data_IF_726818927675
#
_entry.id   IF_726818927675
#
_cell.length_a   1.000
_cell.length_b   1.000
_cell.length_c   1.000
_cell.angle_alpha   90.00
_cell.angle_beta   90.00
_cell.angle_gamma   90.00
#
_symmetry.space_group_name_H-M   'P 1'
#
loop_
_entity.id
_entity.type
_entity.pdbx_description
1 polymer ?
#
# COMPACT_ATOMS: atom_id res chain seq x y z
N UNK A 1 -6.80 32.62 5.72
CA UNK A 1 -5.21 32.75 6.17
C UNK A 1 -4.53 31.29 6.46
N UNK A 2 -3.23 31.04 6.49
CA UNK A 2 -2.83 29.72 6.62
C UNK A 2 -3.10 29.35 8.15
N UNK A 3 -3.32 28.33 8.77
CA UNK A 3 -3.24 27.71 9.86
C UNK A 3 -2.19 27.47 10.25
N UNK A 4 -1.08 28.52 11.23
CA UNK A 4 0.05 28.62 11.70
C UNK A 4 0.06 27.22 12.95
N UNK A 5 -0.39 26.51 13.43
CA UNK A 5 -0.60 25.43 14.07
C UNK A 5 0.90 24.83 14.16
N UNK A 6 1.68 24.67 14.82
CA UNK A 6 2.96 23.52 14.88
C UNK A 6 3.06 22.70 14.85
N UNK A 7 1.93 21.82 15.51
CA UNK A 7 1.51 19.86 14.99
C UNK A 7 0.53 19.87 14.37
N UNK A 8 0.49 18.47 13.66
CA UNK A 8 -0.26 18.02 12.77
C UNK A 8 -1.37 17.92 13.18
N UNK A 9 -2.52 16.97 12.60
CA UNK A 9 -3.64 16.56 13.34
C UNK A 9 -3.18 15.29 13.60
N UNK A 10 -3.54 14.50 15.02
CA UNK A 10 -3.60 13.55 15.19
C UNK A 10 -4.57 12.84 14.74
N UNK A 11 -4.01 11.36 13.93
CA UNK A 11 -4.91 10.57 13.34
C UNK A 11 -5.78 9.30 14.55
N UNK A 12 -7.25 9.70 13.77
CA UNK A 12 -7.72 8.74 14.80
C UNK A 12 -7.63 7.46 14.46
N UNK A 13 -7.57 6.98 15.68
CA UNK A 13 -6.96 5.03 16.21
C UNK A 13 -8.05 4.42 16.34
N UNK A 14 -8.11 3.25 16.30
CA UNK A 14 -8.81 1.92 17.71
C UNK A 14 -7.79 2.44 18.93
N UNK A 15 -8.08 2.00 19.84
CA UNK A 15 -7.75 2.38 21.20
C UNK A 15 -6.61 0.66 21.39
N UNK A 16 -5.63 1.13 21.96
CA UNK A 16 -4.95 0.06 22.18
C UNK A 16 -5.33 -0.91 23.15
N UNK A 17 -5.83 -1.06 23.54
CA UNK A 17 -7.09 -2.13 24.04
C UNK A 17 -7.62 -3.08 23.18
N UNK A 18 -8.01 -2.65 22.19
CA UNK A 18 -9.11 -2.97 21.23
C UNK A 18 -8.12 -3.08 20.08
N UNK A 19 -7.42 -2.71 19.23
CA UNK A 19 -6.75 -2.98 18.33
C UNK A 19 -6.04 -3.87 18.57
N UNK A 20 -5.41 -4.42 19.87
CA UNK A 20 -4.13 -5.69 19.77
C UNK A 20 -5.33 -6.97 19.64
N UNK A 21 -6.90 -6.97 19.87
CA UNK A 21 -7.50 -8.00 19.72
C UNK A 21 -8.29 -8.39 18.15
N UNK A 22 -7.92 -7.66 17.29
CA UNK A 22 -8.47 -7.70 16.50
C UNK A 22 -7.88 -7.56 14.62
N UNK A 23 -8.41 -7.69 13.78
CA UNK A 23 -7.51 -7.54 12.57
C UNK A 23 -8.61 -6.03 12.07
N UNK A 24 -9.07 -5.36 12.51
CA UNK A 24 -9.67 -4.73 11.72
C UNK A 24 -8.44 -3.18 11.78
N UNK A 25 -8.96 -2.45 10.03
CA UNK A 25 -8.29 -1.15 10.18
C UNK A 25 -7.87 -0.20 11.50
N UNK A 26 -6.39 -0.19 11.93
CA UNK A 26 -6.07 0.56 13.14
C UNK A 26 -5.94 2.07 13.31
N UNK A 27 -5.71 3.00 11.62
CA UNK A 27 -6.10 4.24 11.76
C UNK A 27 -7.74 4.39 10.64
N UNK A 28 -7.98 5.34 11.71
CA UNK A 28 -9.32 5.37 11.35
C UNK A 28 -9.57 6.33 9.95
N UNK A 29 -8.60 7.19 9.90
CA UNK A 29 -9.08 8.68 8.79
C UNK A 29 -9.24 9.76 9.65
N UNK A 30 -9.49 10.56 8.53
CA UNK A 30 -9.66 12.36 8.48
C UNK A 30 -11.40 12.18 8.61
N UNK A 31 -11.96 12.98 9.71
CA UNK A 31 -13.37 13.28 8.80
C UNK A 31 -12.81 14.50 8.41
N UNK A 32 -14.17 15.25 7.59
CA UNK A 32 -14.19 16.39 6.46
C UNK A 32 -13.35 17.43 7.80
N UNK A 33 -13.63 17.82 8.29
CA UNK A 33 -13.27 19.27 9.47
C UNK A 33 -11.78 19.00 9.93
N UNK A 34 -11.41 17.72 9.99
CA UNK A 34 -9.89 17.82 10.78
C UNK A 34 -9.05 17.59 9.29
N UNK A 35 -9.73 17.43 8.12
CA UNK A 35 -8.52 17.39 6.33
C UNK A 35 -8.85 18.78 6.27
N UNK A 36 -9.51 19.64 6.33
CA UNK A 36 -9.85 20.63 6.07
C UNK A 36 -8.78 21.46 7.04
N UNK A 37 -8.62 21.29 8.00
CA UNK A 37 -8.00 22.10 9.05
C UNK A 37 -6.34 21.29 9.03
N UNK A 38 -6.37 20.67 8.52
CA UNK A 38 -4.81 20.08 8.11
C UNK A 38 -4.30 20.91 6.93
N UNK A 39 -5.41 20.63 6.14
CA UNK A 39 -4.73 20.99 4.56
C UNK A 39 -4.69 22.64 4.40
N UNK A 40 -5.33 23.75 5.51
CA UNK A 40 -4.94 24.88 6.12
C UNK A 40 -3.22 25.08 6.55
N UNK A 41 -3.07 23.96 6.74
CA UNK A 41 -1.75 24.54 7.59
C UNK A 41 -0.60 24.29 6.15
N UNK A 42 -0.88 23.74 4.71
CA UNK A 42 -0.05 23.77 3.69
C UNK A 42 0.12 25.23 3.40
N UNK A 43 1.39 25.45 3.30
CA UNK A 43 2.30 27.05 3.13
C UNK A 43 1.53 27.76 1.32
N UNK A 44 1.37 26.76 0.69
CA UNK A 44 1.17 26.57 -1.01
C UNK A 44 3.04 27.31 -1.45
N UNK A 45 3.75 26.54 -0.80
CA UNK A 45 5.04 26.96 -1.57
C UNK A 45 5.52 27.13 -2.53
N UNK A 46 6.11 28.47 -3.09
CA UNK A 46 6.42 28.54 -4.96
C UNK A 46 7.24 27.16 -5.27
N UNK A 47 8.39 26.86 -4.52
CA UNK A 47 9.38 25.90 -4.89
C UNK A 47 8.91 24.17 -4.87
N UNK A 48 7.86 24.33 -3.81
CA UNK A 48 6.75 22.47 -3.75
C UNK A 48 8.33 21.65 -3.31
N UNK A 49 8.90 21.69 -2.71
CA UNK A 49 10.10 20.68 -2.30
C UNK A 49 9.31 19.16 -1.91
N UNK A 50 7.96 19.52 -1.46
CA UNK A 50 7.53 18.31 -1.74
C UNK A 50 6.89 17.51 -2.76
N UNK A 51 6.59 18.40 -3.72
CA UNK A 51 6.62 17.66 -4.74
C UNK A 51 7.83 16.82 -5.25
N UNK A 52 8.78 17.69 -5.31
CA UNK A 52 10.21 16.84 -5.87
C UNK A 52 10.44 15.97 -5.47
N UNK A 53 10.33 15.55 -3.96
CA UNK A 53 10.91 14.40 -3.29
C UNK A 53 9.44 13.46 -2.95
N UNK A 54 8.00 13.37 -3.91
CA UNK A 54 7.44 12.38 -4.48
C UNK A 54 7.86 11.82 -5.33
N UNK A 55 7.98 10.29 -5.83
CA UNK A 55 8.38 9.32 -6.00
C UNK A 55 7.58 9.61 -7.99
N UNK A 56 6.34 9.82 -7.61
CA UNK A 56 5.84 10.07 -8.31
C UNK A 56 5.11 11.31 -8.91
N UNK A 57 5.65 12.39 -8.26
CA UNK A 57 5.91 13.91 -8.88
C UNK A 57 3.92 14.37 -8.26
N UNK A 58 3.49 13.89 -7.37
CA UNK A 58 2.28 14.62 -7.24
C UNK A 58 2.09 15.65 -7.28
N UNK A 59 1.13 16.51 -8.07
CA UNK A 59 1.16 17.96 -7.49
C UNK A 59 0.30 18.34 -5.93
N UNK A 60 1.25 17.87 -4.66
CA UNK A 60 0.79 18.40 -3.80
C UNK A 60 -0.15 19.39 -3.17
N UNK A 61 0.23 20.51 -3.42
CA UNK A 61 0.20 22.01 -3.20
C UNK A 61 -0.98 21.84 -3.60
N UNK A 62 -1.59 21.57 -4.73
CA UNK A 62 -2.52 21.41 -5.76
C UNK A 62 -3.91 20.23 -5.23
N UNK A 63 -3.33 19.53 -4.45
CA UNK A 63 -4.57 18.27 -4.11
C UNK A 63 -4.76 18.78 -3.02
N UNK A 64 -4.12 18.87 -1.69
CA UNK A 64 -4.52 19.94 -0.53
C UNK A 64 -5.15 21.52 -0.65
N UNK A 65 -4.95 22.54 -1.77
CA UNK A 65 -5.68 23.54 -1.71
C UNK A 65 -7.27 22.92 -2.11
N UNK A 66 -7.14 22.21 -3.35
CA UNK A 66 -8.94 21.40 -3.63
C UNK A 66 -8.97 20.88 -2.05
N UNK A 67 -8.34 20.43 -1.01
CA UNK A 67 -9.30 19.96 0.27
C UNK A 67 -9.50 21.15 1.08
N UNK A 68 -8.64 22.21 1.54
CA UNK A 68 -8.81 23.47 1.83
C UNK A 68 -10.14 23.96 1.48
N UNK A 69 -10.33 23.88 0.37
CA UNK A 69 -11.76 24.51 -0.63
C UNK A 69 -12.82 24.04 -0.20
N UNK A 70 -12.68 22.54 0.05
CA UNK A 70 -13.77 21.72 0.36
C UNK A 70 -14.50 21.09 -1.05
N UNK A 71 -13.54 21.02 -1.95
CA UNK A 71 -13.81 19.82 -3.13
C UNK A 71 -13.35 18.60 -2.71
N UNK A 72 -13.48 17.93 -2.53
CA UNK A 72 -12.48 16.50 -2.33
C UNK A 72 -12.58 15.56 -3.62
N UNK A 73 -13.44 16.16 -4.37
CA UNK A 73 -13.36 14.88 -5.51
C UNK A 73 -12.32 15.90 -6.54
N UNK A 74 -12.20 16.64 -6.64
CA UNK A 74 -10.92 17.53 -7.39
C UNK A 74 -9.84 17.65 -6.88
N UNK A 75 -9.36 17.23 -5.41
CA UNK A 75 -8.53 16.73 -5.05
C UNK A 75 -8.08 15.17 -5.04
N UNK A 76 -8.56 14.45 -5.00
CA UNK A 76 -8.72 12.68 -5.87
C UNK A 76 -8.10 13.06 -7.19
N UNK A 77 -9.08 13.52 -7.86
CA UNK A 77 -8.77 13.68 -9.57
C UNK A 77 -7.22 14.41 -10.16
N UNK A 78 -6.79 15.16 -8.69
CA UNK A 78 -5.19 16.16 -9.17
C UNK A 78 -4.48 14.64 -8.81
N UNK A 79 -4.58 14.15 -7.18
CA UNK A 79 -3.46 12.83 -7.32
C UNK A 79 -3.64 11.74 -8.39
N UNK A 80 -4.85 11.64 -8.59
CA UNK A 80 -5.31 10.02 -9.49
C UNK A 80 -4.01 10.49 -11.19
N UNK A 81 -4.15 11.59 -11.43
CA UNK A 81 -3.05 11.79 -12.79
C UNK A 81 -1.58 11.75 -12.46
N UNK A 82 -1.05 11.44 -11.42
CA UNK A 82 0.15 10.70 -11.55
C UNK A 82 0.04 9.85 -10.29
N UNK A 83 -0.61 9.29 -9.01
CA UNK A 83 -0.63 7.81 -8.74
C UNK A 83 -1.65 7.00 -9.65
N UNK A 84 -1.57 5.48 -9.49
CA UNK A 84 -2.72 5.10 -9.78
C UNK A 84 -3.14 4.15 -8.43
N UNK A 85 -2.33 4.25 -7.22
CA UNK A 85 -2.83 3.84 -6.35
C UNK A 85 -3.09 4.64 -5.09
N UNK A 86 -3.89 5.71 -5.28
CA UNK A 86 -4.29 6.62 -4.21
C UNK A 86 -4.33 6.39 -2.87
N UNK A 87 -5.79 5.31 -2.80
CA UNK A 87 -6.11 4.58 -1.54
C UNK A 87 -5.10 3.60 -0.45
N UNK A 88 -4.18 3.15 -1.93
CA UNK A 88 -2.72 2.53 -0.89
C UNK A 88 -1.51 3.20 -0.68
N UNK A 89 -1.38 4.22 -1.67
CA UNK A 89 -0.49 4.99 -1.01
C UNK A 89 -0.74 5.46 0.29
N UNK A 90 -1.55 6.83 0.40
CA UNK A 90 -1.84 6.96 1.64
C UNK A 90 -2.23 6.62 3.25
N UNK A 91 -2.09 4.97 2.54
CA UNK A 91 -1.98 4.39 3.92
C UNK A 91 -0.38 4.10 4.39
N UNK A 92 0.08 3.12 3.01
CA UNK A 92 1.56 2.71 3.45
C UNK A 92 2.78 3.35 2.76
N UNK A 93 2.78 4.41 1.49
CA UNK A 93 4.21 4.91 1.81
C UNK A 93 4.50 5.81 2.74
N UNK A 94 6.02 5.39 2.84
CA UNK A 94 6.57 6.02 3.71
C UNK A 94 6.97 7.74 3.42
N UNK A 95 5.75 8.65 3.89
CA UNK A 95 5.47 9.73 3.58
C UNK A 95 6.59 10.20 4.27
N UNK A 96 7.18 10.17 5.47
CA UNK A 96 7.96 10.62 6.83
C UNK A 96 9.48 10.92 6.20
N UNK A 97 9.58 10.05 5.21
CA UNK A 97 10.79 9.88 4.47
C UNK A 97 11.15 9.94 2.97
N UNK A 98 9.75 10.78 2.90
CA UNK A 98 9.30 11.10 1.18
C UNK A 98 8.96 12.18 1.17
N UNK A 99 7.90 12.77 0.76
CA UNK A 99 7.37 14.10 0.81
C UNK A 99 7.08 15.01 1.99
N UNK A 100 6.66 14.92 3.44
CA UNK A 100 6.59 15.09 4.18
C UNK A 100 7.92 15.47 5.13
N UNK A 101 9.19 14.61 4.57
CA UNK A 101 10.66 14.91 4.96
C UNK A 101 11.33 16.42 4.33
N UNK A 102 10.44 17.04 3.24
CA UNK A 102 10.53 18.10 2.57
C UNK A 102 9.89 19.19 2.87
N UNK A 103 8.83 18.61 3.60
CA UNK A 103 7.85 20.01 3.80
C UNK A 103 8.54 20.71 4.34
N UNK A 104 8.32 22.15 4.35
CA UNK A 104 8.74 23.30 4.88
C UNK A 104 8.00 23.45 6.17
N UNK A 105 7.10 23.15 6.88
CA UNK A 105 6.52 23.33 7.70
C UNK A 105 7.27 22.61 9.00
N UNK A 106 7.89 21.36 8.74
CA UNK A 106 9.02 20.54 8.89
C UNK A 106 10.14 20.84 9.80
N UNK A 107 10.71 22.39 8.94
CA UNK A 107 11.83 22.83 9.40
C UNK A 107 11.65 23.86 11.20
N UNK A 108 10.21 23.94 11.66
CA UNK A 108 10.07 24.98 13.13
C UNK A 108 9.01 24.09 13.31
N UNK A 109 8.67 22.77 13.17
CA UNK A 109 7.54 22.07 13.70
C UNK A 109 7.41 20.78 12.55
N UNK A 110 5.93 20.49 12.98
CA UNK A 110 5.79 19.05 12.35
C UNK A 110 5.39 19.21 10.44
N UNK A 111 5.60 18.69 9.90
CA UNK A 111 5.46 18.88 8.36
C UNK A 111 3.46 18.52 8.65
N UNK A 112 3.36 18.83 7.38
CA UNK A 112 1.76 18.95 7.23
C UNK A 112 1.63 17.35 6.87
N UNK A 113 0.75 16.47 7.17
CA UNK A 113 0.40 14.94 7.24
C UNK A 113 -0.24 14.85 6.10
N UNK A 114 0.80 15.27 4.68
CA UNK A 114 0.34 14.74 2.98
C UNK A 114 -0.16 13.81 3.40
N UNK A 115 0.09 12.18 3.76
CA UNK A 115 -0.13 10.93 3.34
C UNK A 115 -1.68 10.52 4.10
N UNK A 116 -1.62 11.45 4.75
CA UNK A 116 -3.52 11.27 5.42
C UNK A 116 -4.23 12.07 5.00
N UNK A 117 -3.66 13.49 4.26
CA UNK A 117 -4.73 14.00 3.54
C UNK A 117 -4.96 13.18 2.18
N UNK A 118 -3.79 13.02 1.61
CA UNK A 118 -4.09 11.83 0.50
C UNK A 118 -5.16 10.43 0.82
N UNK A 119 -4.94 9.71 1.54
CA UNK A 119 -5.71 8.89 2.26
C UNK A 119 -7.35 9.66 2.63
N UNK A 120 -7.37 10.93 2.80
CA UNK A 120 -8.66 10.90 2.97
C UNK A 120 -9.53 11.52 1.85
N UNK A 121 -8.64 12.02 0.75
CA UNK A 121 -9.52 12.43 -0.84
C UNK A 121 -9.37 10.96 -1.30
N UNK A 122 -9.11 9.91 -1.09
CA UNK A 122 -9.06 8.49 -1.90
C UNK A 122 -10.20 8.19 -1.15
N UNK A 123 -10.22 8.08 0.26
CA UNK A 123 -11.60 7.53 1.39
C UNK A 123 -13.00 8.06 0.49
N UNK A 124 -12.55 9.44 0.64
CA UNK A 124 -13.68 10.50 0.29
C UNK A 124 -14.56 9.79 -1.29
N UNK A 125 -13.19 9.66 -2.01
CA UNK A 125 -13.90 9.52 -3.53
C UNK A 125 -14.10 7.92 -3.39
N UNK A 126 -13.98 7.16 -2.96
CA UNK A 126 -14.69 5.35 -3.10
C UNK A 126 -15.79 5.36 -2.36
N UNK A 127 -16.07 6.68 -1.34
CA UNK A 127 -17.32 6.79 -0.60
C UNK A 127 -18.41 7.17 -1.34
N UNK A 128 -18.33 8.07 -2.78
CA UNK A 128 -19.10 8.92 -3.17
C UNK A 128 -19.11 8.82 -4.78
N UNK A 129 -18.36 8.30 -5.85
CA UNK A 129 -18.40 7.76 -7.09
C UNK A 129 -18.73 7.11 -6.93
N UNK A 130 -19.69 7.48 -8.14
CA UNK A 130 -20.46 5.88 -8.90
C UNK A 130 -19.25 5.25 -10.08
N UNK A 131 -18.11 5.41 -9.33
CA UNK A 131 -16.68 4.50 -10.01
C UNK A 131 -16.88 4.50 -11.55
N UNK A 132 -17.48 5.12 -12.27
CA UNK A 132 -17.04 6.03 -13.30
C UNK A 132 -15.66 6.04 -13.44
N UNK A 133 -15.32 5.54 -14.70
CA UNK A 133 -13.45 5.79 -14.72
C UNK A 133 -13.64 6.56 -15.92
N UNK A 134 -12.73 8.04 -15.49
CA UNK A 134 -12.40 9.45 -16.68
C UNK A 134 -10.76 9.13 -16.54
N UNK A 135 -10.67 9.92 -18.32
CA UNK A 135 -9.25 10.45 -18.28
C UNK A 135 -8.38 8.88 -19.07
N UNK A 136 -9.31 8.01 -19.71
CA UNK A 136 -8.57 7.12 -20.33
C UNK A 136 -8.48 7.48 -21.72
N UNK A 137 -7.26 7.48 -22.92
CA UNK A 137 -7.18 7.47 -24.00
C UNK A 137 -7.41 6.89 -24.94
N UNK A 138 -8.17 7.05 -26.16
CA UNK A 138 -8.34 5.94 -27.27
C UNK A 138 -7.82 4.86 -27.35
N UNK A 139 -8.01 3.83 -27.41
CA UNK A 139 -7.15 2.82 -28.08
C UNK A 139 -6.09 3.06 -29.09
N UNK A 140 -4.99 2.39 -28.54
CA UNK A 140 -3.89 2.88 -30.09
C UNK A 140 -3.13 1.56 -30.18
N UNK A 141 -4.36 0.57 -30.27
CA UNK A 141 -4.08 -1.29 -30.59
C UNK A 141 -2.95 -1.74 -29.91
N UNK A 142 -1.98 -1.13 -29.16
CA UNK A 142 -0.46 -1.64 -29.07
C UNK A 142 -1.05 -2.71 -27.64
N UNK A 143 -0.32 -3.65 -27.69
CA UNK A 143 -0.71 -4.60 -26.23
C UNK A 143 0.62 -4.82 -25.76
N UNK A 144 0.43 -4.80 -23.84
CA UNK A 144 1.47 -5.35 -23.26
C UNK A 144 1.48 -6.06 -22.16
N UNK A 145 2.26 -6.79 -21.66
CA UNK A 145 2.21 -7.33 -20.89
C UNK A 145 2.44 -7.04 -19.33
N UNK A 146 1.88 -7.57 -18.28
CA UNK A 146 2.52 -7.01 -17.19
C UNK A 146 2.58 -8.57 -16.10
N UNK A 147 3.66 -8.93 -15.72
CA UNK A 147 4.20 -9.64 -15.23
C UNK A 147 4.41 -9.88 -13.73
N UNK A 148 3.37 -9.88 -12.83
CA UNK A 148 3.45 -10.03 -11.52
C UNK A 148 2.06 -9.00 -11.16
N UNK A 149 0.96 -8.41 -10.37
CA UNK A 149 -0.05 -7.54 -10.01
C UNK A 149 0.25 -6.68 -8.40
N UNK A 150 1.93 -6.77 -8.41
CA UNK A 150 2.17 -6.00 -6.95
C UNK A 150 2.12 -4.74 -7.46
N UNK A 151 2.77 -3.99 -6.51
CA UNK A 151 1.95 -2.23 -6.33
C UNK A 151 2.70 -1.85 -7.71
N UNK A 152 4.18 -2.25 -8.27
CA UNK A 152 4.97 -1.89 -9.52
C UNK A 152 4.11 -2.19 -10.60
N UNK A 153 3.82 -3.39 -10.71
CA UNK A 153 2.70 -3.92 -11.75
C UNK A 153 1.35 -3.53 -12.29
N UNK A 154 0.78 -3.23 -11.00
CA UNK A 154 -0.72 -2.45 -11.10
C UNK A 154 -0.62 -1.33 -11.40
N UNK A 155 0.62 -0.44 -10.84
CA UNK A 155 1.02 1.27 -11.53
C UNK A 155 1.86 1.30 -12.71
N UNK A 156 2.29 0.49 -13.87
CA UNK A 156 2.43 0.16 -14.64
C UNK A 156 1.51 0.02 -15.47
N UNK A 157 0.32 -0.84 -15.02
CA UNK A 157 -1.09 -0.98 -15.71
C UNK A 157 -1.96 -0.02 -15.83
N UNK A 158 -1.66 0.53 -15.17
CA UNK A 158 -2.55 1.97 -14.84
C UNK A 158 -2.20 2.88 -15.63
N UNK A 159 -0.49 3.36 -15.94
CA UNK A 159 -0.10 4.22 -16.33
C UNK A 159 -0.14 3.96 -18.20
N UNK A 160 -0.42 2.51 -18.10
CA UNK A 160 -0.08 2.05 -19.47
C UNK A 160 -1.77 2.29 -20.34
N UNK A 161 -2.68 1.81 -19.34
CA UNK A 161 -4.36 2.23 -19.85
C UNK A 161 -4.97 3.49 -20.00
N UNK A 162 -4.40 4.50 -19.15
CA UNK A 162 -4.38 5.99 -19.30
C UNK A 162 -3.81 6.51 -20.76
N UNK A 163 -2.71 5.91 -21.12
CA UNK A 163 -2.50 5.88 -22.38
C UNK A 163 -3.05 5.52 -23.82
N UNK A 164 -3.55 4.61 -23.57
CA UNK A 164 -5.08 3.93 -24.58
C UNK A 164 -4.20 2.67 -25.05
N UNK A 165 -3.25 2.03 -24.24
CA UNK A 165 -2.73 0.17 -24.08
C UNK A 165 -3.76 -0.55 -24.15
N UNK A 166 -3.66 -1.25 -24.48
CA UNK A 166 -4.22 -3.15 -23.99
C UNK A 166 -3.18 -3.51 -23.20
N UNK A 167 -3.81 -3.81 -21.80
CA UNK A 167 -3.17 -4.21 -20.88
C UNK A 167 -3.20 -5.37 -20.34
N UNK A 168 -2.78 -6.64 -20.07
CA UNK A 168 -2.76 -7.60 -19.39
C UNK A 168 -1.72 -8.21 -18.68
N UNK A 169 -2.43 -8.04 -17.25
CA UNK A 169 -1.65 -8.57 -15.97
C UNK A 169 -1.71 -10.15 -15.29
N UNK A 170 -0.42 -10.38 -15.38
CA UNK A 170 -0.50 -12.08 -15.06
C UNK A 170 -0.16 -12.13 -13.92
N UNK A 171 -0.61 -12.85 -13.34
CA UNK A 171 -0.20 -12.83 -11.33
C UNK A 171 -0.14 -14.06 -11.15
N UNK A 172 0.62 -15.30 -10.42
CA UNK A 172 1.06 -15.96 -9.95
C UNK A 172 0.06 -16.93 -9.03
N UNK A 173 -0.57 -15.73 -8.12
CA UNK A 173 -1.26 -16.08 -6.83
C UNK A 173 -2.60 -16.26 -7.26
N UNK A 174 -3.78 -16.52 -6.74
CA UNK A 174 -4.79 -16.73 -6.77
C UNK A 174 -5.49 -15.35 -6.78
N UNK A 175 -5.04 -14.27 -6.30
CA UNK A 175 -5.41 -12.72 -5.86
C UNK A 175 -4.54 -11.75 -6.62
N UNK A 176 -5.09 -10.97 -7.52
CA UNK A 176 -4.28 -9.49 -7.04
C UNK A 176 -3.98 -8.94 -6.55
N UNK A 177 -2.83 -8.02 -6.28
CA UNK A 177 -2.21 -7.22 -5.57
C UNK A 177 -0.52 -7.40 -4.88
N UNK A 178 -0.14 -8.32 -5.67
CA UNK A 178 1.35 -9.15 -4.41
C UNK A 178 1.11 -8.74 -2.90
N UNK A 179 2.32 -8.29 -2.36
CA UNK A 179 2.36 -7.49 -1.22
C UNK A 179 1.66 -7.19 -1.01
N UNK A 180 0.64 -6.13 -1.52
CA UNK A 180 0.03 -5.74 -0.70
C UNK A 180 -1.65 -6.69 -0.23
N UNK A 181 -1.43 -7.91 -0.53
CA UNK A 181 -2.97 -8.83 -0.32
C UNK A 181 -1.77 -9.78 0.68
N UNK A 182 -0.32 -10.31 -0.14
CA UNK A 182 -0.28 -11.43 0.93
C UNK A 182 0.99 -10.90 2.01
N UNK A 183 1.55 -9.95 1.81
CA UNK A 183 2.55 -8.99 2.85
C UNK A 183 2.14 -8.39 4.29
N UNK A 184 1.32 -7.04 3.70
CA UNK A 184 0.90 -6.41 4.37
C UNK A 184 -0.67 -6.35 5.45
N UNK A 185 -0.41 -6.77 6.41
CA UNK A 185 -1.74 -7.22 7.21
C UNK A 185 -3.25 -6.28 6.97
N UNK A 186 -4.20 -6.83 7.58
CA UNK A 186 -5.06 -6.01 7.08
C UNK A 186 -5.75 -4.73 8.09
N UNK A 187 -5.28 -4.89 9.12
CA UNK A 187 -5.62 -4.07 10.15
C UNK A 187 -4.37 -2.49 9.38
N UNK A 188 -3.29 -2.64 8.76
CA UNK A 188 -2.49 -1.62 7.98
C UNK A 188 -3.42 -1.27 7.08
N UNK A 189 -3.42 -2.41 6.10
CA UNK A 189 -4.35 -2.09 4.55
C UNK A 189 -5.05 -3.20 4.47
N UNK A 190 -6.54 -2.68 4.90
CA UNK A 190 -7.50 -3.78 4.11
C UNK A 190 -7.74 -4.37 3.31
N UNK A 191 -7.82 -5.52 2.54
CA UNK A 191 -8.40 -5.95 1.67
C UNK A 191 -8.87 -5.79 0.60
N UNK A 192 -10.25 -5.03 0.62
CA UNK A 192 -11.30 -4.56 -0.01
C UNK A 192 -10.54 -3.58 -0.64
N UNK A 193 -10.32 -2.56 0.22
CA UNK A 193 -9.21 -1.51 -0.38
C UNK A 193 -7.98 -1.48 -1.67
N UNK A 194 -7.72 -2.86 -1.70
CA UNK A 194 -6.49 -3.33 -2.85
C UNK A 194 -7.37 -4.19 -4.07
N UNK A 195 -8.28 -4.55 -3.13
CA UNK A 195 -9.37 -4.82 -4.39
C UNK A 195 -10.42 -3.82 -5.48
N UNK A 196 -10.97 -3.05 -4.46
CA UNK A 196 -10.97 -1.68 -5.07
C UNK A 196 -10.23 -0.89 -6.60
N UNK A 197 -9.05 -0.32 -6.24
CA UNK A 197 -8.09 -0.54 -6.73
C UNK A 197 -7.57 -1.33 -8.06
N UNK A 198 -7.28 -3.02 -7.86
CA UNK A 198 -7.62 -3.93 -8.90
C UNK A 198 -8.77 -3.72 -10.07
N UNK A 199 -9.92 -3.97 -9.43
CA UNK A 199 -11.46 -3.43 -9.87
C UNK A 199 -11.26 -2.13 -10.78
N UNK A 200 -11.07 -0.90 -10.11
CA UNK A 200 -10.36 0.21 -11.34
C UNK A 200 -10.17 -0.11 -12.34
N UNK A 201 -8.79 -1.23 -12.27
CA UNK A 201 -7.87 -1.10 -13.85
C UNK A 201 -8.39 -1.87 -14.29
N UNK A 202 -9.26 -3.30 -14.18
CA UNK A 202 -10.41 -3.68 -14.81
C UNK A 202 -11.67 -2.65 -15.69
N UNK A 203 -11.94 -2.10 -14.74
CA UNK A 203 -13.09 -1.21 -15.49
C UNK A 203 -12.27 0.03 -16.42
N UNK A 204 -11.25 0.26 -16.03
CA UNK A 204 -10.09 1.21 -17.51
C UNK A 204 -10.06 -0.16 -18.45
N UNK A 205 -10.22 -1.22 -18.30
CA UNK A 205 -9.90 -2.30 -19.79
C UNK A 205 -8.68 -3.14 -19.13
N UNK A 206 -8.50 -3.51 -17.98
CA UNK A 206 -7.35 -4.46 -18.05
C UNK A 206 -7.42 -5.63 -17.86
N UNK A 207 -7.21 -6.60 -18.38
CA UNK A 207 -7.44 -7.92 -18.04
C UNK A 207 -6.24 -8.88 -17.01
N UNK A 208 -6.78 -9.02 -16.22
CA UNK A 208 -5.86 -9.55 -15.03
C UNK A 208 -6.23 -11.23 -14.97
N UNK A 209 -5.32 -12.19 -15.60
CA UNK A 209 -5.08 -13.43 -15.61
C UNK A 209 -4.82 -14.03 -13.99
N UNK A 210 -5.33 -14.53 -12.87
CA UNK A 210 -4.65 -15.17 -11.42
C UNK A 210 -4.11 -16.52 -12.09
N UNK A 211 -3.37 -17.18 -11.28
CA UNK A 211 -3.17 -18.60 -11.19
C UNK A 211 -1.66 -18.72 -12.23
N UNK A 212 -1.39 -17.98 -12.89
CA UNK A 212 -0.49 -17.92 -14.09
C UNK A 212 0.85 -17.68 -13.69
N UNK A 213 1.71 -18.17 -13.31
CA UNK A 213 3.19 -18.54 -13.38
C UNK A 213 4.08 -18.25 -14.80
N UNK A 214 4.53 -16.94 -15.00
CA UNK A 214 5.08 -16.97 -15.85
C UNK A 214 6.69 -17.87 -16.15
N UNK A 215 7.28 -17.95 -17.20
CA UNK A 215 8.02 -19.10 -16.98
C UNK A 215 8.10 -20.70 -16.71
N UNK A 216 6.88 -20.29 -16.27
CA UNK A 216 5.99 -22.37 -15.86
C UNK A 216 5.38 -22.61 -16.76
N UNK A 217 4.16 -21.69 -16.72
CA UNK A 217 2.60 -22.11 -17.28
C UNK A 217 2.55 -21.53 -18.89
N UNK A 218 3.14 -20.15 -19.04
CA UNK A 218 3.60 -19.80 -20.14
C UNK A 218 4.92 -18.98 -20.01
N UNK A 219 5.52 -18.99 -21.15
CA UNK A 219 7.09 -18.70 -21.46
C UNK A 219 7.04 -17.00 -21.94
N UNK A 220 8.01 -16.43 -21.68
CA UNK A 220 7.87 -14.82 -22.21
C UNK A 220 8.59 -14.92 -23.73
N UNK A 221 8.72 -16.09 -24.05
CA UNK A 221 8.83 -16.35 -25.42
C UNK A 221 7.40 -16.24 -26.24
N UNK A 222 6.33 -17.26 -25.85
CA UNK A 222 5.01 -17.44 -26.01
C UNK A 222 4.03 -15.84 -25.49
N UNK A 223 4.49 -15.20 -24.75
CA UNK A 223 3.71 -13.90 -24.82
C UNK A 223 4.10 -13.23 -25.78
N UNK A 224 4.86 -13.08 -26.31
CA UNK A 224 5.56 -12.03 -27.61
C UNK A 224 4.97 -13.00 -29.15
N UNK A 225 5.02 -14.53 -29.20
CA UNK A 225 4.82 -14.93 -30.09
C UNK A 225 3.36 -15.60 -30.80
N UNK A 226 3.11 -15.89 -29.40
CA UNK A 226 1.28 -16.73 -29.70
C UNK A 226 0.23 -15.31 -29.31
N UNK A 227 0.66 -14.67 -27.89
CA UNK A 227 -0.63 -13.90 -27.05
C UNK A 227 -0.19 -12.36 -27.93
N UNK A 228 0.90 -12.42 -29.10
CA UNK A 228 1.23 -11.39 -29.48
C UNK A 228 1.34 -9.77 -29.07
N UNK A 229 1.91 -9.94 -27.57
CA UNK A 229 2.71 -8.82 -26.77
C UNK A 229 3.46 -8.19 -27.71
N UNK A 230 3.45 -6.90 -27.33
CA UNK A 230 4.64 -6.22 -28.09
C UNK A 230 5.55 -5.72 -27.02
N UNK A 231 5.19 -5.33 -25.44
CA UNK A 231 6.31 -5.35 -24.76
C UNK A 231 5.51 -5.68 -23.38
N UNK A 232 6.88 -6.81 -22.43
CA UNK A 232 6.57 -7.36 -21.37
C UNK A 232 7.27 -6.43 -20.17
N UNK A 233 6.71 -5.95 -18.88
CA UNK A 233 7.11 -5.11 -17.83
C UNK A 233 7.16 -6.41 -16.96
N UNK A 234 8.12 -6.72 -16.58
CA UNK A 234 8.51 -8.11 -15.09
C UNK A 234 8.41 -6.87 -13.83
N UNK A 235 7.44 -7.43 -13.21
CA UNK A 235 7.62 -6.70 -11.82
C UNK A 235 6.93 -7.77 -10.44
N UNK A 236 7.67 -9.28 -10.70
CA UNK A 236 7.10 -9.95 -9.76
C UNK A 236 7.60 -10.01 -8.68
N UNK A 237 8.15 -8.77 -7.98
CA UNK A 237 8.94 -8.64 -6.83
C UNK A 237 9.53 -9.70 -6.12
N UNK A 238 9.61 -9.82 -4.69
CA UNK A 238 11.08 -10.07 -4.00
C UNK A 238 9.81 -11.06 -2.83
N UNK A 239 9.33 -12.08 -3.28
CA UNK A 239 8.18 -12.59 -2.62
C UNK A 239 9.09 -13.69 -1.79
N UNK A 240 10.68 -14.25 -2.86
CA UNK A 240 10.99 -16.00 -2.02
C UNK A 240 12.05 -15.05 -0.34
N UNK A 241 11.29 -15.69 0.21
CA UNK A 241 12.09 -15.69 1.84
C UNK A 241 14.11 -15.74 1.81
N UNK A 242 14.69 -14.87 2.20
CA UNK A 242 15.85 -15.19 2.97
C UNK A 242 15.99 -16.04 4.29
N UNK A 243 16.55 -16.99 4.19
CA UNK A 243 16.68 -17.89 5.56
C UNK A 243 18.38 -17.78 6.10
N UNK A 244 18.67 -18.01 7.71
CA UNK A 244 19.70 -17.70 8.09
C UNK A 244 20.75 -18.17 7.70
N UNK A 245 20.54 -19.87 7.64
CA UNK A 245 21.46 -20.86 7.67
C UNK A 245 21.69 -21.20 8.73
N UNK A 246 21.37 -21.65 9.81
CA UNK A 246 21.22 -21.68 11.46
C UNK A 246 20.88 -22.77 11.56
N UNK A 247 21.27 -23.41 12.72
CA UNK A 247 20.63 -25.10 12.74
C UNK A 247 19.19 -24.65 13.67
N UNK A 248 18.49 -25.48 13.33
CA UNK A 248 17.12 -25.62 14.14
C UNK A 248 16.12 -24.76 13.34
N UNK A 249 16.59 -23.90 12.03
CA UNK A 249 15.94 -22.98 11.10
C UNK A 249 14.60 -24.11 10.65
N UNK A 250 14.79 -25.41 10.05
CA UNK A 250 13.80 -26.01 10.03
C UNK A 250 13.16 -26.96 10.71
N UNK A 251 13.33 -26.80 11.93
CA UNK A 251 12.32 -27.26 13.07
C UNK A 251 10.58 -26.65 12.93
N UNK A 252 9.92 -27.29 13.61
CA UNK A 252 8.18 -27.29 13.01
C UNK A 252 8.21 -25.88 14.45
N UNK A 253 7.25 -25.33 14.26
CA UNK A 253 7.15 -23.86 14.54
C UNK A 253 7.99 -22.58 14.12
N UNK A 254 9.11 -22.93 13.29
CA UNK A 254 10.13 -21.89 12.86
C UNK A 254 9.23 -21.43 11.09
N UNK A 255 9.05 -19.79 11.37
CA UNK A 255 8.58 -19.50 10.07
C UNK A 255 9.53 -18.60 9.51
N UNK A 256 9.37 -18.79 7.95
CA UNK A 256 9.69 -17.29 7.10
C UNK A 256 8.62 -16.27 7.48
N UNK A 257 9.08 -15.16 7.81
CA UNK A 257 7.75 -13.90 7.75
C UNK A 257 6.87 -13.82 6.62
N UNK A 258 7.69 -14.33 5.73
CA UNK A 258 6.58 -14.87 4.35
C UNK A 258 5.32 -15.68 4.43
N UNK A 259 5.74 -16.42 4.97
CA UNK A 259 5.08 -17.82 5.01
C UNK A 259 3.92 -17.36 6.01
N UNK A 260 4.47 -16.62 7.08
CA UNK A 260 3.76 -16.43 8.26
C UNK A 260 2.65 -15.26 7.98
N UNK A 261 2.67 -14.33 7.48
CA UNK A 261 2.32 -13.24 6.85
C UNK A 261 1.63 -13.67 5.47
N UNK A 262 1.77 -14.74 4.76
CA UNK A 262 1.02 -15.19 3.39
C UNK A 262 -0.31 -16.07 4.32
N UNK A 263 -0.09 -16.70 4.85
CA UNK A 263 -1.34 -17.56 5.29
C UNK A 263 -2.21 -16.51 6.29
N UNK A 264 -1.69 -15.70 7.34
CA UNK A 264 -2.62 -14.80 7.61
C UNK A 264 -3.69 -13.94 6.72
N UNK A 265 -2.89 -13.18 5.49
CA UNK A 265 -3.32 -12.08 5.26
C UNK A 265 -3.74 -12.57 3.89
N UNK A 266 -3.67 -13.14 2.60
CA UNK A 266 -3.88 -14.23 1.78
C UNK A 266 -4.59 -15.29 1.98
N UNK A 267 -4.43 -15.60 2.80
CA UNK A 267 -5.52 -17.28 3.19
C UNK A 267 -6.31 -16.96 4.47
N UNK A 268 -5.90 -15.62 5.00
CA UNK A 268 -7.01 -15.32 6.17
C UNK A 268 -7.16 -16.02 7.24
N UNK A 269 -6.33 -16.75 7.48
CA UNK A 269 -6.20 -17.70 9.04
C UNK A 269 -6.28 -16.90 10.20
N UNK A 270 -6.74 -15.85 9.98
CA UNK A 270 -7.27 -15.00 11.28
C UNK A 270 -8.83 -15.14 11.55
N UNK A 271 -9.66 -15.63 10.31
CA UNK A 271 -10.96 -15.55 10.05
C UNK A 271 -11.51 -16.74 10.93
N UNK A 272 -12.55 -16.97 11.77
CA UNK A 272 -13.07 -17.88 12.24
C UNK A 272 -13.62 -19.46 11.47
N UNK A 273 -13.65 -20.61 11.38
CA UNK A 273 -14.21 -21.02 10.60
C UNK A 273 -12.68 -21.37 9.26
N UNK A 274 -11.40 -20.66 9.09
CA UNK A 274 -10.64 -20.58 8.34
C UNK A 274 -10.03 -22.35 8.47
N UNK A 275 -10.26 -22.51 7.38
CA UNK A 275 -9.60 -23.48 7.75
C UNK A 275 -7.79 -24.29 7.04
N UNK A 276 -7.07 -22.86 6.65
CA UNK A 276 -5.66 -22.09 6.68
C UNK A 276 -4.68 -22.83 8.27
N UNK A 277 -4.05 -23.59 8.14
CA UNK A 277 -3.27 -24.03 9.53
C UNK A 277 -2.27 -22.80 9.68
N UNK A 278 -2.42 -22.52 10.91
CA UNK A 278 -1.57 -21.26 11.13
C UNK A 278 -1.13 -21.78 12.64
N UNK A 279 0.15 -21.64 13.10
CA UNK A 279 0.15 -22.49 14.31
C UNK A 279 1.06 -20.56 15.25
N UNK A 280 0.51 -20.49 16.47
CA UNK A 280 0.99 -19.35 17.03
C UNK A 280 1.38 -19.53 18.25
N UNK A 281 2.42 -19.90 18.75
CA UNK A 281 2.93 -19.68 20.11
C UNK A 281 2.91 -18.80 21.03
N UNK A 282 2.49 -18.94 22.36
CA UNK A 282 2.14 -18.05 23.54
C UNK A 282 3.52 -17.31 23.49
N UNK A 283 4.53 -18.01 23.23
CA UNK A 283 5.85 -16.64 23.07
C UNK A 283 6.18 -17.18 21.85
N UNK A 284 6.75 -16.15 21.06
CA UNK A 284 7.00 -15.47 19.55
C UNK A 284 8.39 -14.94 19.53
N UNK A 285 9.67 -15.32 19.27
CA UNK A 285 10.61 -14.20 18.96
C UNK A 285 10.57 -14.43 16.98
N UNK A 286 10.70 -12.90 17.49
CA UNK A 286 10.21 -12.20 15.56
C UNK A 286 11.87 -11.91 15.36
N UNK A 287 13.06 -12.04 14.46
CA UNK A 287 13.87 -12.30 13.83
C UNK A 287 14.26 -10.80 13.24
N UNK A 288 14.46 -9.43 13.18
CA UNK A 288 14.49 -8.84 12.46
C UNK A 288 13.89 -7.38 12.87
N UNK A 289 13.94 -6.30 11.76
CA UNK A 289 13.76 -4.78 12.37
C UNK A 289 12.88 -3.96 11.30
N UNK A 290 12.61 -4.81 10.69
CA UNK A 290 12.28 -3.74 9.43
C UNK A 290 10.84 -4.20 9.16
N UNK A 291 9.60 -3.26 8.58
CA UNK A 291 7.87 -3.09 8.47
C UNK A 291 7.81 -4.95 8.13
N UNK A 292 8.19 -5.92 7.72
CA UNK A 292 7.72 -7.29 7.71
C UNK A 292 8.09 -7.82 9.10
N UNK A 293 8.87 -7.80 9.94
CA UNK A 293 9.16 -8.27 10.95
C UNK A 293 8.06 -7.51 12.21
N UNK A 294 8.21 -6.23 12.01
CA UNK A 294 6.76 -5.67 12.92
C UNK A 294 5.47 -6.38 12.49
N UNK A 295 5.26 -6.29 11.13
CA UNK A 295 3.71 -6.77 11.05
C UNK A 295 4.06 -8.35 11.56
N UNK A 296 4.92 -8.84 11.64
CA UNK A 296 4.79 -10.96 11.89
C UNK A 296 4.29 -10.68 13.49
N UNK A 297 5.26 -9.63 13.98
CA UNK A 297 5.16 -9.33 15.75
C UNK A 297 3.65 -9.11 15.99
N UNK A 298 2.91 -7.53 15.67
CA UNK A 298 1.80 -7.99 15.39
C UNK A 298 0.86 -8.61 15.08
N UNK A 299 0.84 -9.40 14.24
CA UNK A 299 -0.11 -10.58 13.85
C UNK A 299 -0.05 -11.56 15.17
N UNK A 300 1.43 -12.30 15.02
CA UNK A 300 1.42 -13.09 16.10
C UNK A 300 0.69 -12.67 17.96
N UNK A 301 0.63 -11.50 18.21
CA UNK A 301 -0.11 -10.74 19.26
C UNK A 301 -1.43 -11.24 18.75
N UNK A 302 -1.92 -10.91 17.64
CA UNK A 302 -3.21 -10.46 17.78
C UNK A 302 -3.58 -12.10 17.48
N UNK A 303 -2.83 -12.97 17.02
CA UNK A 303 -3.51 -14.20 17.36
C UNK A 303 -3.11 -15.52 18.72
N UNK A 304 -2.79 -14.57 19.66
CA UNK A 304 -3.08 -15.11 21.08
C UNK A 304 -1.41 -15.23 21.70
N UNK A 305 -0.51 -14.66 21.01
CA UNK A 305 0.65 -14.79 21.42
C UNK A 305 0.58 -13.50 22.95
N UNK A 306 1.63 -14.54 24.14
CA UNK A 306 1.43 -13.78 25.19
C UNK A 306 2.40 -12.38 25.37
N UNK A 307 3.74 -13.06 24.55
CA UNK A 307 4.34 -12.12 24.70
C UNK A 307 5.02 -12.27 22.86
N UNK A 308 5.54 -11.21 22.47
CA UNK A 308 6.52 -11.08 21.43
C UNK A 308 7.72 -10.46 21.33
N UNK A 309 8.53 -10.88 21.45
CA UNK A 309 9.98 -10.29 21.32
C UNK A 309 10.67 -10.12 20.06
N UNK A 310 10.74 -8.56 19.54
CA UNK A 310 11.37 -8.44 18.13
C UNK A 310 13.06 -8.24 18.74
N UNK A 311 14.25 -8.95 18.21
CA UNK A 311 15.36 -9.01 17.90
C UNK A 311 16.01 -9.06 16.56
N UNK A 312 16.90 -7.63 16.69
CA UNK A 312 17.90 -7.28 15.70
C UNK A 312 18.74 -7.98 15.58
N UNK A 313 19.37 -8.54 14.42
CA UNK A 313 21.13 -9.12 14.47
C UNK A 313 21.77 -8.31 13.47
N UNK A 314 22.59 -7.46 14.51
CA UNK A 314 23.95 -6.94 13.87
C UNK A 314 23.97 -5.15 13.96
N UNK A 315 22.38 -4.66 13.90
CA UNK A 315 22.43 -2.88 14.14
C UNK A 315 21.51 -2.62 15.02
N UNK A 316 21.43 -1.73 15.84
CA UNK A 316 21.25 -0.74 16.37
C UNK A 316 19.84 0.06 15.92
N UNK A 317 18.64 0.01 16.23
CA UNK A 317 17.47 0.23 15.95
C UNK A 317 17.78 2.61 15.88
N UNK A 318 18.08 2.90 14.96
CA UNK A 318 18.04 4.47 14.37
C UNK A 318 16.84 4.75 13.82
N UNK A 319 15.76 4.12 13.75
CA UNK A 319 14.60 4.28 13.27
C UNK A 319 13.63 4.50 14.43
N UNK A 320 13.22 5.82 14.48
CA UNK A 320 12.15 6.39 15.21
C UNK A 320 10.47 5.62 14.99
N UNK A 321 10.36 5.25 15.84
CA UNK A 321 8.60 4.60 15.32
C UNK A 321 8.03 5.13 14.83
N UNK A 322 7.53 5.32 13.97
CA UNK A 322 6.12 5.76 13.36
C UNK A 322 4.84 5.54 14.41
N UNK A 323 4.05 6.57 14.85
CA UNK A 323 3.04 5.98 15.74
C UNK A 323 2.10 5.37 14.41
N UNK A 324 1.93 5.46 13.47
CA UNK A 324 1.18 4.38 13.01
C UNK A 324 1.29 3.67 12.09
N UNK A 325 2.42 2.37 12.94
CA UNK A 325 2.64 1.63 12.90
C UNK A 325 2.24 -0.01 13.61
#
# INVERSE_FOLDING_TARGET
MANMRMTKNEMPVQRADVRNSNFKEVALGYTKEQAIDEANRCLNCKNKPCVGNCPVHIDIPGFIGKIKDGDFEAAYNVIEKASSLPAVCGRVCPQETQCEMKCVRGIKGEPVAIGRLERFAADYHAAHSSGKVVGIAEKNGHKAAVIGSGPAGLSCAGELLKRGYNVTVFEALHLAGGVLVYGIPEFRLPKDIVGREVDKLKRMGAVIETNVVVGKTVSVDELFDEYGFEAVFIGTGAGLPKFMGIPGENLNGVYSANEFLTRINLMKAYTEGSTTPIYCGKRVVVVGGGNVAMDAARCAKRLGADRSEERRVGKECRSRWSPYH
#
